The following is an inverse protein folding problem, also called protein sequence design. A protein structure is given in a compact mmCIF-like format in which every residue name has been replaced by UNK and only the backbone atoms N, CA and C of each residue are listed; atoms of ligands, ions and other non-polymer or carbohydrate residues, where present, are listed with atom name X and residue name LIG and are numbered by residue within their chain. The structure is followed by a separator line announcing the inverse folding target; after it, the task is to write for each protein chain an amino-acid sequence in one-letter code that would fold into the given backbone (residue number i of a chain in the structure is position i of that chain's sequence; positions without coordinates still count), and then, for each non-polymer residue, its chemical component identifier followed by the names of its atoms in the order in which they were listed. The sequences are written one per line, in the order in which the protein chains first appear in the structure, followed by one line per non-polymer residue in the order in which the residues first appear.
data_IF_645603784156
#
_entry.id   IF_645603784156
#
_cell.length_a   1.000
_cell.length_b   1.000
_cell.length_c   1.000
_cell.angle_alpha   90.00
_cell.angle_beta   90.00
_cell.angle_gamma   90.00
#
_symmetry.space_group_name_H-M   'P 1'
#
loop_
_entity.id
_entity.type
_entity.pdbx_description
1 polymer ?
#
# COMPACT_ATOMS: atom_id res chain seq x y z
N UNK A 1 -3.87 5.50 -21.48
CA UNK A 1 -3.15 4.97 -20.44
C UNK A 1 -3.69 5.27 -18.94
N UNK A 2 -4.69 4.39 -19.22
CA UNK A 2 -5.60 4.31 -17.60
C UNK A 2 -4.87 4.98 -16.87
N UNK A 3 -5.18 6.48 -15.98
CA UNK A 3 -5.05 6.93 -14.71
C UNK A 3 -5.22 5.58 -13.57
N UNK A 4 -3.95 4.83 -12.88
CA UNK A 4 -4.44 3.85 -12.35
C UNK A 4 -5.42 4.18 -11.57
N UNK A 5 -6.60 3.23 -11.05
CA UNK A 5 -7.61 3.36 -10.48
C UNK A 5 -7.60 3.21 -9.50
N UNK A 6 -7.87 4.43 -8.04
CA UNK A 6 -8.01 4.35 -6.75
C UNK A 6 -8.82 3.00 -6.30
N UNK A 7 -8.04 3.05 -5.86
CA UNK A 7 -7.86 1.59 -4.74
C UNK A 7 -9.74 2.10 -3.41
N UNK A 8 -10.34 1.44 -3.25
CA UNK A 8 -11.78 1.71 -2.78
C UNK A 8 -11.47 1.63 -1.02
N UNK A 9 -10.39 1.99 -0.02
CA UNK A 9 -9.84 2.08 0.62
C UNK A 9 -9.00 3.66 1.04
N UNK A 10 -8.68 3.66 2.33
CA UNK A 10 -8.37 4.78 2.57
C UNK A 10 -6.75 4.54 2.71
N UNK A 11 -5.96 5.72 3.03
CA UNK A 11 -4.02 5.58 2.73
C UNK A 11 -3.70 4.87 4.37
N UNK A 12 -4.24 4.65 5.62
CA UNK A 12 -4.39 4.06 6.55
C UNK A 12 -4.51 2.70 6.50
N UNK A 13 -5.62 2.46 5.82
CA UNK A 13 -5.81 0.97 5.86
C UNK A 13 -4.59 0.48 4.59
N UNK A 14 -4.74 1.19 3.56
CA UNK A 14 -3.93 0.60 2.43
C UNK A 14 -2.00 0.77 2.89
N UNK A 15 -1.76 1.19 3.87
CA UNK A 15 -0.52 1.20 3.98
C UNK A 15 -0.31 0.56 5.14
N UNK A 16 -1.61 0.01 6.19
CA UNK A 16 -1.60 -0.71 6.68
C UNK A 16 -1.02 -2.36 6.15
N UNK A 17 -1.96 -2.55 5.04
CA UNK A 17 -2.25 -3.55 4.31
C UNK A 17 -0.93 -4.03 3.68
N UNK A 18 -0.17 -3.38 3.13
CA UNK A 18 1.20 -3.41 2.61
C UNK A 18 2.17 -3.53 3.58
N UNK A 19 2.29 -2.68 4.68
CA UNK A 19 3.13 -3.30 5.71
C UNK A 19 2.89 -4.69 5.90
N UNK A 20 1.43 -5.09 6.31
CA UNK A 20 1.48 -6.64 6.49
C UNK A 20 1.46 -7.71 5.06
N UNK A 21 1.03 -7.32 3.80
CA UNK A 21 1.99 -8.26 3.00
C UNK A 21 3.48 -8.36 3.04
N UNK A 22 3.84 -7.10 3.26
CA UNK A 22 5.80 -7.18 2.92
C UNK A 22 6.69 -7.85 4.62
N UNK A 23 5.77 -7.81 5.70
CA UNK A 23 6.08 -8.56 6.77
C UNK A 23 5.97 -10.01 6.58
N UNK A 24 5.13 -9.99 6.19
CA UNK A 24 4.40 -11.25 5.91
C UNK A 24 5.25 -12.49 4.73
N UNK A 25 5.23 -11.58 3.55
CA UNK A 25 6.35 -12.25 2.64
C UNK A 25 7.75 -12.44 2.24
N UNK A 26 7.93 -11.37 2.57
CA UNK A 26 9.58 -10.92 2.79
C UNK A 26 9.77 -11.33 4.14
N UNK A 27 9.48 -11.96 5.32
CA UNK A 27 9.78 -12.41 6.40
C UNK A 27 10.66 -11.25 7.24
N UNK A 28 9.99 -10.00 7.29
CA UNK A 28 10.79 -8.68 7.59
C UNK A 28 10.09 -8.23 8.86
N UNK A 29 10.41 -8.04 9.96
CA UNK A 29 9.88 -7.74 10.83
C UNK A 29 9.33 -6.18 11.13
N UNK A 30 8.05 -5.80 11.31
CA UNK A 30 7.28 -5.21 11.39
C UNK A 30 8.36 -3.85 11.94
N UNK A 31 8.68 -3.92 12.47
CA UNK A 31 9.72 -2.49 13.46
C UNK A 31 10.50 -1.88 12.38
N UNK A 32 11.12 -3.02 11.25
CA UNK A 32 11.73 -2.55 10.77
C UNK A 32 10.96 -1.84 9.18
N UNK A 33 10.36 -1.73 9.14
CA UNK A 33 9.52 -1.01 7.85
C UNK A 33 9.66 -0.14 7.95
N UNK A 34 10.25 0.98 7.42
CA UNK A 34 9.70 2.72 7.03
C UNK A 34 8.91 2.79 5.69
N UNK A 35 8.23 3.61 6.07
CA UNK A 35 7.01 3.58 5.09
C UNK A 35 7.35 4.61 3.66
N UNK A 36 8.70 5.53 3.97
CA UNK A 36 9.15 6.21 2.89
C UNK A 36 10.56 5.87 2.74
N UNK A 37 10.78 4.39 2.71
CA UNK A 37 11.85 3.56 2.38
C UNK A 37 11.66 2.57 1.58
N UNK A 38 12.33 3.01 -0.09
CA UNK A 38 12.17 1.60 -1.02
C UNK A 38 11.53 0.73 -0.83
N UNK A 39 10.67 0.52 -1.65
CA UNK A 39 10.62 -1.56 -1.74
C UNK A 39 11.76 -2.04 -1.72
N UNK A 40 12.57 -1.94 -2.92
CA UNK A 40 13.99 -2.64 -3.03
C UNK A 40 14.75 -2.64 -2.03
N UNK A 41 14.85 -1.60 -0.87
CA UNK A 41 15.75 -2.32 0.18
C UNK A 41 15.30 -2.96 0.68
N UNK A 42 13.66 -3.15 0.69
CA UNK A 42 13.57 -4.62 1.57
C UNK A 42 13.81 -5.72 1.03
N UNK A 43 14.30 -6.28 -0.59
CA UNK A 43 14.61 -6.84 -1.28
C UNK A 43 13.14 -7.17 -2.28
N UNK A 44 12.12 -5.89 -2.49
CA UNK A 44 11.08 -6.49 -3.45
C UNK A 44 11.64 -6.12 -4.62
N UNK A 45 11.23 -7.11 -5.64
CA UNK A 45 12.01 -7.09 -6.45
C UNK A 45 10.46 -7.31 -8.34
N UNK A 46 10.77 -7.72 -9.31
CA UNK A 46 10.09 -7.32 -10.16
C UNK A 46 8.76 -8.57 -10.17
N UNK A 47 9.46 -9.36 -9.48
CA UNK A 47 8.41 -10.85 -9.48
C UNK A 47 7.32 -10.58 -7.88
N UNK A 48 8.16 -9.81 -6.86
CA UNK A 48 7.36 -9.43 -6.15
C UNK A 48 6.07 -7.94 -6.26
N UNK A 49 6.65 -7.67 -7.32
CA UNK A 49 5.64 -6.54 -7.79
C UNK A 49 4.46 -6.89 -8.39
N UNK A 50 4.59 -8.10 -9.36
CA UNK A 50 3.60 -8.46 -9.85
C UNK A 50 2.78 -9.80 -9.04
N UNK A 51 3.18 -9.56 -7.84
CA UNK A 51 2.48 -10.84 -7.51
C UNK A 51 1.63 -10.06 -6.28
N UNK A 52 2.23 -8.93 -5.63
CA UNK A 52 1.66 -8.02 -4.71
C UNK A 52 0.72 -7.12 -5.34
N UNK A 53 1.03 -6.92 -6.66
CA UNK A 53 -0.36 -6.30 -7.70
C UNK A 53 -1.73 -7.08 -7.34
N UNK A 54 -1.28 -8.52 -8.01
CA UNK A 54 -2.00 -9.32 -8.39
C UNK A 54 -3.08 -9.39 -6.90
N UNK A 55 -2.36 -9.86 -5.88
CA UNK A 55 -2.92 -9.94 -4.28
C UNK A 55 -3.70 -8.96 -4.28
N UNK A 56 -3.35 -7.10 -4.56
CA UNK A 56 -3.68 -6.39 -4.03
C UNK A 56 -5.28 -5.89 -5.19
N UNK A 57 -4.98 -6.78 -6.01
CA UNK A 57 -6.11 -6.91 -7.14
C UNK A 57 -7.37 -7.96 -6.58
N UNK A 58 -6.90 -8.68 -6.05
CA UNK A 58 -7.98 -9.91 -5.52
C UNK A 58 -8.76 -8.91 -3.86
N UNK A 59 -7.72 -8.80 -2.99
CA UNK A 59 -8.56 -8.20 -1.99
C UNK A 59 -8.91 -6.62 -2.18
N UNK A 60 -8.64 -5.71 -2.92
CA UNK A 60 -9.65 -4.60 -3.24
C UNK A 60 -10.42 -4.65 -4.23
N UNK A 61 -10.46 -5.44 -5.35
CA UNK A 61 -11.64 -6.14 -6.97
C UNK A 61 -10.99 -4.96 -7.19
N UNK A 62 -9.65 -4.38 -7.46
CA UNK A 62 -9.86 -3.19 -8.51
C UNK A 62 -8.11 -3.59 -9.18
N UNK A 63 -8.12 -3.46 -10.11
CA UNK A 63 -6.91 -3.74 -10.96
C UNK A 63 -5.51 -3.17 -10.68
N UNK A 64 -4.61 -3.69 -10.50
CA UNK A 64 -3.29 -2.69 -10.16
C UNK A 64 -1.88 -3.39 -10.77
N UNK A 65 -1.72 -2.00 -12.01
CA UNK A 65 -0.06 -2.23 -12.61
C UNK A 65 0.72 -2.32 -11.74
N UNK A 66 1.86 -3.52 -11.75
CA UNK A 66 2.83 -3.34 -11.21
C UNK A 66 4.30 -2.61 -11.61
N UNK A 67 3.50 -2.09 -12.33
CA UNK A 67 4.50 -0.67 -12.71
C UNK A 67 4.13 0.54 -12.15
N UNK A 68 2.94 0.74 -11.14
CA UNK A 68 2.83 1.75 -10.39
C UNK A 68 3.48 1.48 -9.15
N UNK A 69 4.13 0.50 -8.63
CA UNK A 69 5.07 -0.03 -7.71
C UNK A 69 6.27 0.38 -7.89
N UNK A 70 6.55 0.46 -8.68
CA UNK A 70 8.07 1.21 -9.40
C UNK A 70 8.04 2.86 -9.97
N UNK A 71 6.42 3.62 -9.99
CA UNK A 71 6.74 4.57 -10.59
C UNK A 71 6.55 5.43 -9.03
N UNK A 72 5.88 4.66 -7.61
CA UNK A 72 5.46 4.88 -6.61
C UNK A 72 6.03 3.91 -5.74
N UNK A 73 7.54 3.72 -5.70
CA UNK A 73 8.49 3.03 -4.88
C UNK A 73 8.38 2.75 -3.52
N UNK A 74 7.59 3.30 -2.87
CA UNK A 74 7.06 3.86 -0.91
C UNK A 74 6.05 3.75 -0.91
N UNK A 75 5.83 2.89 0.36
CA UNK A 75 4.50 2.55 1.27
C UNK A 75 3.88 3.97 1.12
N UNK A 76 4.52 4.97 1.65
CA UNK A 76 3.76 6.43 1.90
C UNK A 76 3.46 7.18 0.62
N UNK A 77 4.15 6.75 -1.03
CA UNK A 77 4.11 7.80 -1.95
C UNK A 77 3.18 6.95 -2.61
N UNK A 78 3.08 5.36 -2.74
CA UNK A 78 1.78 4.50 -3.29
C UNK A 78 0.21 4.94 -3.07
N UNK A 79 0.56 4.75 -1.05
CA UNK A 79 -0.49 4.71 -0.83
C UNK A 79 -1.16 6.24 -0.70
N UNK A 80 -0.42 7.31 -0.85
CA UNK A 80 -0.92 8.78 -1.56
C UNK A 80 -1.24 8.96 -2.61
N UNK A 81 -0.75 8.02 -3.24
CA UNK A 81 -1.60 8.35 -5.05
C UNK A 81 -3.03 7.56 -5.28
N UNK A 82 -2.98 6.11 -4.79
CA UNK A 82 -3.51 5.02 -5.23
C UNK A 82 -4.78 4.92 -4.33
N UNK A 83 -5.26 5.13 -2.76
CA UNK A 83 -5.75 5.25 -1.81
C UNK A 83 -7.02 6.79 -1.86
N UNK A 84 -8.04 6.57 -1.11
CA UNK A 84 -8.65 7.71 -1.07
C UNK A 84 -7.82 8.44 0.05
N UNK A 85 -8.11 9.84 0.68
CA UNK A 85 -7.83 10.57 1.51
C UNK A 85 -8.34 9.76 2.56
N UNK A 86 -7.26 10.18 4.00
CA UNK A 86 -8.00 9.05 5.31
C UNK A 86 -8.71 10.18 5.71
N UNK A 87 -10.21 9.91 5.49
CA UNK A 87 -11.59 10.96 6.15
C UNK A 87 -11.02 10.81 7.67
N UNK A 88 -10.61 12.11 8.26
CA UNK A 88 -10.58 12.30 9.54
C UNK A 88 -11.89 11.41 9.94
N UNK A 89 -11.46 10.40 10.67
CA UNK A 89 -12.57 8.94 11.20
C UNK A 89 -12.88 10.30 12.41
N UNK A 90 -14.38 10.83 12.33
CA UNK A 90 -15.17 11.72 13.14
C UNK A 90 -15.02 11.25 14.70
N UNK A 91 -13.50 11.42 15.07
CA UNK A 91 -13.74 12.08 16.21
C UNK A 91 -14.96 12.49 16.92
N UNK A 92 -15.60 11.90 17.33
CA UNK A 92 -16.91 11.95 18.41
C UNK A 92 -16.34 13.01 19.31
N UNK A 93 -16.51 14.19 19.83
CA UNK A 93 -15.98 14.45 20.92
C UNK A 93 -16.12 13.51 21.86
N UNK A 94 -15.45 12.97 23.58
CA UNK A 94 -16.01 12.33 24.32
C UNK A 94 -16.70 13.30 25.07
N UNK A 95 -17.91 12.51 25.37
CA UNK A 95 -19.33 13.31 25.77
C UNK A 95 -19.12 13.03 27.37
N UNK A 96 -19.29 14.05 27.50
CA UNK A 96 -18.90 14.61 29.14
C UNK A 96 -17.72 15.04 29.73
#
# INVERSE_FOLDING_TARGET
MDAGSRLPCDRAQLRSWMIDYITAVLAIPVETIDANATFDSYGFDSVEAVVMAGVMEEEFGVPVDPIQLFEHPTIADFSARYAREETPATVSPPAS
#
